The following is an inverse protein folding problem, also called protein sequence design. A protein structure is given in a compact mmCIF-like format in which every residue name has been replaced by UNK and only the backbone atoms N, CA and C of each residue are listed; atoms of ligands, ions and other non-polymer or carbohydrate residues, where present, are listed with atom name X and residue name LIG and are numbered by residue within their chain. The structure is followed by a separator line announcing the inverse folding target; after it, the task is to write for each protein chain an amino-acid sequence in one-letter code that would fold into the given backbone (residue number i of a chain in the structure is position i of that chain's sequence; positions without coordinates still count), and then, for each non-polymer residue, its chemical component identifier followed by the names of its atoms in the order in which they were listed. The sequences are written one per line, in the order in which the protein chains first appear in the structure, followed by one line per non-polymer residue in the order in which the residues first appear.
data_IF_024659247858
#
_entry.id   IF_024659247858
#
_cell.length_a   1.000
_cell.length_b   1.000
_cell.length_c   1.000
_cell.angle_alpha   90.00
_cell.angle_beta   90.00
_cell.angle_gamma   90.00
#
_symmetry.space_group_name_H-M   'P 1'
#
loop_
_entity.id
_entity.type
_entity.pdbx_description
1 polymer ?
#
# COMPACT_ATOMS: atom_id res chain seq x y z
N UNK A 1 -12.20 18.28 -1.39
CA UNK A 1 -11.53 17.40 -2.64
C UNK A 1 -11.57 17.97 -3.85
N UNK A 2 -10.13 17.38 -4.58
CA UNK A 2 -10.24 17.59 -6.20
C UNK A 2 -11.23 16.63 -6.51
N UNK A 3 -12.19 16.98 -7.33
CA UNK A 3 -13.08 16.14 -8.10
C UNK A 3 -11.81 15.79 -9.48
N UNK A 4 -12.54 14.46 -9.70
CA UNK A 4 -12.11 13.35 -10.50
C UNK A 4 -11.37 13.76 -11.94
N UNK A 5 -11.07 15.19 -11.92
CA UNK A 5 -11.38 15.35 -13.41
C UNK A 5 -9.82 15.41 -13.97
N UNK A 6 -9.19 15.52 -15.30
CA UNK A 6 -7.83 15.55 -15.90
C UNK A 6 -7.40 14.08 -15.33
N UNK A 7 -7.86 13.09 -14.73
CA UNK A 7 -6.84 11.58 -14.67
C UNK A 7 -6.72 11.35 -15.28
N UNK A 8 -6.90 11.80 -16.50
CA UNK A 8 -6.27 11.04 -17.87
C UNK A 8 -4.92 11.34 -17.92
N UNK A 9 -4.85 12.59 -17.80
CA UNK A 9 -3.50 13.20 -17.99
C UNK A 9 -2.29 12.80 -16.83
N UNK A 10 -2.72 12.06 -15.79
CA UNK A 10 -2.26 12.03 -14.60
C UNK A 10 -0.84 11.17 -15.34
N UNK A 11 0.42 11.63 -14.67
CA UNK A 11 0.66 12.46 -13.31
C UNK A 11 0.97 13.99 -13.91
N UNK A 12 0.67 14.44 -15.41
CA UNK A 12 0.86 15.50 -15.38
C UNK A 12 0.11 16.43 -15.19
N UNK A 13 -1.36 16.15 -14.68
CA UNK A 13 -1.87 17.08 -13.99
C UNK A 13 -1.93 17.32 -12.60
N UNK A 14 -1.10 17.10 -12.21
CA UNK A 14 -1.02 17.19 -10.51
C UNK A 14 -0.61 18.67 -10.59
N UNK A 15 -0.86 19.51 -9.38
CA UNK A 15 -0.64 20.63 -9.20
C UNK A 15 0.72 20.97 -9.22
N UNK A 16 1.36 20.11 -8.70
CA UNK A 16 3.20 20.21 -7.89
C UNK A 16 3.65 19.96 -8.65
N UNK A 17 4.84 20.93 -8.79
CA UNK A 17 5.91 20.75 -9.89
C UNK A 17 6.83 19.47 -9.80
N UNK A 18 6.97 18.74 -10.34
CA UNK A 18 8.17 17.42 -10.06
C UNK A 18 9.49 17.51 -11.38
N UNK A 19 10.01 18.84 -10.74
CA UNK A 19 11.21 18.91 -12.12
C UNK A 19 12.25 18.03 -12.25
N UNK A 20 12.16 17.24 -11.17
CA UNK A 20 13.23 16.21 -11.41
C UNK A 20 12.53 14.89 -12.32
N UNK A 21 11.09 15.30 -12.71
CA UNK A 21 10.80 13.85 -13.03
C UNK A 21 10.36 13.95 -14.60
N UNK A 22 10.57 13.15 -15.40
CA UNK A 22 10.17 13.19 -16.94
C UNK A 22 8.41 12.33 -16.53
N UNK A 23 7.71 13.77 -16.22
CA UNK A 23 6.16 13.01 -16.62
C UNK A 23 5.71 12.53 -17.40
N UNK A 24 6.13 13.04 -18.65
CA UNK A 24 5.37 11.74 -19.77
C UNK A 24 6.37 10.55 -19.82
N UNK A 25 7.40 10.40 -19.54
CA UNK A 25 7.75 9.08 -19.51
C UNK A 25 7.36 8.14 -18.14
N UNK A 26 6.54 8.91 -17.27
CA UNK A 26 5.97 7.74 -16.00
C UNK A 26 5.02 8.08 -16.77
N UNK A 27 4.51 9.03 -17.20
CA UNK A 27 2.47 8.19 -17.38
C UNK A 27 2.97 7.39 -18.86
N UNK A 28 3.62 7.24 -19.87
CA UNK A 28 4.34 6.24 -20.90
C UNK A 28 4.07 4.55 -20.17
N UNK A 29 5.15 5.05 -18.98
CA UNK A 29 5.81 3.52 -18.41
C UNK A 29 4.81 2.67 -17.86
N UNK A 30 3.75 3.92 -16.95
CA UNK A 30 2.40 3.34 -16.15
C UNK A 30 1.58 2.66 -17.20
N UNK A 31 1.46 3.39 -18.40
CA UNK A 31 0.37 2.99 -19.64
C UNK A 31 0.65 1.54 -19.92
N UNK A 32 2.02 1.39 -20.28
CA UNK A 32 2.49 0.04 -21.15
C UNK A 32 2.43 -0.75 -19.77
N UNK A 33 2.78 -0.65 -18.87
CA UNK A 33 2.89 -1.72 -17.62
C UNK A 33 1.16 -1.97 -16.91
N UNK A 34 -0.12 -1.23 -18.18
CA UNK A 34 -1.39 -1.29 -17.13
C UNK A 34 -1.90 -2.64 -17.37
N UNK A 35 -1.69 -3.65 -18.12
CA UNK A 35 -1.98 -4.71 -18.42
C UNK A 35 -1.79 -5.51 -17.43
N UNK A 36 -0.64 -5.62 -16.68
CA UNK A 36 0.23 -6.52 -16.10
C UNK A 36 0.03 -5.84 -14.58
N UNK A 37 -0.23 -4.55 -14.18
CA UNK A 37 -0.37 -4.04 -13.03
C UNK A 37 -2.10 -3.85 -12.86
N UNK A 38 -3.09 -3.82 -13.69
CA UNK A 38 -4.26 -3.78 -13.16
C UNK A 38 -5.53 -4.77 -13.80
N UNK A 39 -6.60 -5.01 -13.37
CA UNK A 39 -7.42 -5.91 -14.05
C UNK A 39 -8.64 -5.16 -14.35
N UNK A 40 -9.16 -5.71 -15.14
CA UNK A 40 -10.27 -4.59 -16.50
C UNK A 40 -11.61 -5.69 -15.34
N UNK A 41 -11.57 -6.86 -14.95
CA UNK A 41 -12.51 -7.01 -14.24
C UNK A 41 -13.64 -7.14 -13.45
N UNK A 42 -12.69 -6.38 -12.18
CA UNK A 42 -12.94 -6.52 -10.70
C UNK A 42 -12.79 -4.65 -10.34
N UNK A 43 -13.36 -4.07 -9.16
CA UNK A 43 -12.93 -2.91 -8.73
C UNK A 43 -13.23 -3.20 -7.51
N UNK A 44 -12.16 -3.91 -6.52
CA UNK A 44 -12.08 -3.46 -4.82
C UNK A 44 -10.72 -2.68 -4.68
N UNK A 45 -11.52 -1.65 -4.02
CA UNK A 45 -10.71 -0.70 -3.01
C UNK A 45 -11.41 -0.70 -1.87
N UNK A 46 -10.62 -0.81 -0.94
CA UNK A 46 -11.53 -0.70 0.69
C UNK A 46 -11.13 0.58 1.16
N UNK A 47 -12.17 1.15 1.53
CA UNK A 47 -11.53 2.83 2.07
C UNK A 47 -12.05 2.66 3.46
N UNK A 48 -11.13 2.90 4.43
CA UNK A 48 -11.35 2.84 5.81
C UNK A 48 -11.38 4.18 6.60
N UNK A 49 -12.06 4.99 6.81
CA UNK A 49 -11.35 5.94 8.13
C UNK A 49 -11.77 5.80 9.53
N UNK A 50 -10.62 5.97 10.23
CA UNK A 50 -10.91 5.85 11.95
C UNK A 50 -10.78 7.14 12.31
N UNK A 51 -12.16 7.43 13.18
CA UNK A 51 -12.08 9.49 13.70
C UNK A 51 -11.60 9.87 14.65
N UNK A 52 -10.63 10.51 14.30
CA UNK A 52 -9.84 11.06 15.44
C UNK A 52 -10.18 11.43 16.48
N UNK A 53 -10.40 11.19 17.86
CA UNK A 53 -11.06 11.83 19.22
C UNK A 53 -10.47 13.18 19.40
N UNK A 54 -10.94 14.25 19.10
CA UNK A 54 -9.90 15.53 19.48
C UNK A 54 -10.38 16.13 21.20
N UNK A 55 -11.24 14.78 21.89
CA UNK A 55 -10.75 15.15 23.46
C UNK A 55 -9.81 14.99 24.07
N UNK A 56 -9.48 16.19 24.31
CA UNK A 56 -7.96 16.55 25.26
C UNK A 56 -8.49 16.49 26.72
N UNK A 57 -9.41 16.02 27.19
CA UNK A 57 -9.55 15.63 28.53
C UNK A 57 -10.34 14.28 28.84
N UNK A 58 -10.11 13.40 28.79
CA UNK A 58 -10.63 12.35 29.19
C UNK A 58 -9.90 11.14 29.58
N UNK A 59 -9.31 10.34 30.38
CA UNK A 59 -8.79 9.04 30.51
C UNK A 59 -10.15 7.67 30.48
N UNK A 60 -11.26 8.20 30.14
CA UNK A 60 -12.06 7.17 29.99
C UNK A 60 -12.09 6.46 28.34
N UNK A 61 -11.82 5.16 28.35
CA UNK A 61 -11.73 4.47 27.01
C UNK A 61 -12.76 5.06 25.73
N UNK A 62 -11.94 5.83 24.71
CA UNK A 62 -12.55 6.31 23.69
C UNK A 62 -13.32 5.69 23.15
N UNK A 63 -13.96 5.36 22.79
CA UNK A 63 -14.85 4.95 21.67
C UNK A 63 -14.59 5.13 20.12
N UNK A 64 -13.26 4.32 19.43
CA UNK A 64 -12.94 4.87 18.10
C UNK A 64 -14.41 4.36 17.16
N UNK A 65 -14.78 4.79 16.38
CA UNK A 65 -15.35 5.10 15.89
C UNK A 65 -14.75 5.09 14.05
N UNK A 66 -15.25 3.69 13.57
CA UNK A 66 -14.38 3.31 12.36
C UNK A 66 -15.85 3.04 11.38
N UNK A 67 -15.65 3.44 10.29
CA UNK A 67 -16.52 4.00 8.99
C UNK A 67 -15.68 3.17 8.21
N UNK A 68 -16.16 2.11 7.25
CA UNK A 68 -15.50 1.46 6.12
C UNK A 68 -16.47 0.93 5.28
N UNK A 69 -16.36 1.32 3.82
CA UNK A 69 -16.78 1.20 2.57
C UNK A 69 -15.97 -0.06 1.72
N UNK A 70 -16.18 -0.21 0.71
CA UNK A 70 -15.66 -1.26 -0.20
C UNK A 70 -16.54 -0.90 -1.52
N UNK A 71 -15.56 -0.14 -2.56
CA UNK A 71 -15.79 0.21 -3.66
C UNK A 71 -15.83 -0.38 -5.26
N UNK A 72 -17.32 -0.86 -5.48
CA UNK A 72 -17.28 -1.92 -6.42
C UNK A 72 -17.04 -1.13 -7.84
N UNK A 73 -17.31 -0.27 -7.64
CA UNK A 73 -17.31 0.50 -9.54
C UNK A 73 -16.76 1.96 -9.71
N UNK A 74 -16.38 2.04 -10.55
CA UNK A 74 -16.10 3.62 -10.86
C UNK A 74 -17.02 4.97 -10.42
N UNK A 75 -18.27 5.10 -10.61
CA UNK A 75 -19.34 6.02 -10.50
C UNK A 75 -19.32 6.01 -8.42
N UNK A 76 -18.95 4.73 -7.76
CA UNK A 76 -19.15 4.79 -6.29
C UNK A 76 -17.25 5.57 -5.83
N UNK A 77 -16.57 5.31 -6.83
CA UNK A 77 -15.33 6.09 -6.06
C UNK A 77 -15.56 7.34 -5.81
N UNK A 78 -15.64 8.06 -6.19
CA UNK A 78 -15.75 9.90 -6.82
C UNK A 78 -16.88 9.89 -4.61
N UNK A 79 -17.59 9.63 -4.41
CA UNK A 79 -18.84 9.49 -3.48
C UNK A 79 -18.15 8.58 -2.20
N UNK A 80 -17.31 7.72 -2.55
CA UNK A 80 -16.72 7.23 -1.23
C UNK A 80 -15.55 7.87 -0.62
N UNK A 81 -14.58 8.73 -1.92
CA UNK A 81 -13.63 9.11 -1.23
C UNK A 81 -13.89 10.43 -0.59
N UNK A 82 -15.19 11.33 -0.83
CA UNK A 82 -15.27 12.43 -0.55
C UNK A 82 -15.93 12.15 0.96
N UNK A 83 -17.27 10.87 0.69
CA UNK A 83 -17.70 10.48 2.49
C UNK A 83 -16.38 10.23 3.51
N UNK A 84 -15.17 9.85 2.58
CA UNK A 84 -13.77 9.22 3.97
C UNK A 84 -13.18 10.64 4.30
N UNK A 85 -12.50 11.01 2.77
CA UNK A 85 -11.42 11.96 3.17
C UNK A 85 -12.23 13.82 3.73
N UNK A 86 -13.22 13.82 3.61
CA UNK A 86 -14.13 15.30 4.12
C UNK A 86 -14.46 14.81 6.01
N UNK A 87 -13.72 13.62 6.43
CA UNK A 87 -13.68 13.44 8.02
C UNK A 87 -12.34 13.95 8.73
N UNK A 88 -12.29 14.19 9.37
CA UNK A 88 -11.34 14.15 10.49
C UNK A 88 -10.68 12.95 10.54
N UNK A 89 -9.55 12.52 10.76
CA UNK A 89 -8.46 11.01 11.30
C UNK A 89 -7.96 10.43 10.62
N UNK A 90 -7.91 9.18 10.71
CA UNK A 90 -6.90 8.43 9.63
C UNK A 90 -7.79 7.66 8.80
N UNK A 91 -6.69 7.87 7.11
CA UNK A 91 -7.91 7.14 5.96
C UNK A 91 -6.60 6.03 5.65
N UNK A 92 -7.24 5.00 5.67
CA UNK A 92 -6.47 4.11 4.83
C UNK A 92 -7.30 3.57 3.63
N UNK A 93 -6.70 3.62 2.32
CA UNK A 93 -7.37 3.01 1.28
C UNK A 93 -6.47 2.04 0.88
N UNK A 94 -6.52 0.64 0.42
CA UNK A 94 -6.39 -0.46 0.12
C UNK A 94 -6.71 -0.86 -1.19
N UNK A 95 -5.40 -1.21 -2.24
CA UNK A 95 -5.38 -2.18 -2.74
C UNK A 95 -5.11 -3.34 -2.90
N UNK A 96 -6.15 -4.33 -2.99
CA UNK A 96 -5.65 -6.03 -3.21
C UNK A 96 -5.25 -6.45 -4.49
N UNK A 97 -4.09 -7.14 -4.07
CA UNK A 97 -4.04 -8.42 -4.64
C UNK A 97 -4.39 -9.42 -4.46
N UNK A 98 -5.40 -10.41 -5.26
CA UNK A 98 -5.63 -11.81 -4.94
C UNK A 98 -4.52 -12.58 -4.67
N UNK A 99 -3.33 -12.82 -5.26
CA UNK A 99 -2.14 -13.60 -4.80
C UNK A 99 -0.93 -12.64 -5.49
N UNK A 100 0.25 -12.78 -4.91
CA UNK A 100 1.39 -12.04 -4.71
C UNK A 100 2.05 -11.42 -6.20
N UNK A 101 1.52 -12.08 -7.10
CA UNK A 101 2.46 -11.57 -8.73
C UNK A 101 0.59 -10.97 -9.21
N UNK A 102 -0.33 -11.31 -8.70
CA UNK A 102 -1.57 -10.86 -9.73
C UNK A 102 -1.38 -9.25 -10.12
N UNK A 103 -2.25 -9.10 -10.97
CA UNK A 103 -2.73 -7.27 -10.98
C UNK A 103 -3.22 -7.30 -9.54
N UNK A 104 -3.42 -5.99 -9.52
CA UNK A 104 -4.70 -5.09 -8.57
C UNK A 104 -6.13 -6.05 -8.97
N UNK A 105 -6.70 -5.89 -8.47
CA UNK A 105 -7.94 -6.15 -9.01
C UNK A 105 -8.80 -4.78 -9.06
N UNK A 106 -8.80 -4.20 -9.63
CA UNK A 106 -8.70 -2.66 -10.06
C UNK A 106 -8.39 -1.96 -11.62
N UNK A 107 -9.61 -1.73 -12.10
CA UNK A 107 -9.19 -0.88 -13.45
C UNK A 107 -8.42 -0.13 -13.47
N UNK A 108 -6.66 0.30 -14.69
CA UNK A 108 -6.67 1.44 -14.59
C UNK A 108 -6.88 2.88 -14.40
N UNK A 109 -8.35 3.09 -15.02
CA UNK A 109 -8.36 3.91 -14.87
C UNK A 109 -9.29 4.69 -13.42
N UNK A 110 -9.67 3.95 -12.84
CA UNK A 110 -10.19 3.66 -11.19
C UNK A 110 -8.66 4.44 -10.45
N UNK A 111 -7.40 3.21 -11.04
CA UNK A 111 -6.57 3.82 -10.43
C UNK A 111 -6.15 5.35 -10.47
N UNK A 112 -5.97 5.51 -11.90
CA UNK A 112 -5.27 7.19 -11.87
C UNK A 112 -6.29 8.09 -11.35
N UNK A 113 -7.70 7.81 -11.40
CA UNK A 113 -8.79 8.28 -10.49
C UNK A 113 -8.22 8.79 -8.99
N UNK A 114 -7.98 7.73 -8.46
CA UNK A 114 -7.67 7.72 -7.09
C UNK A 114 -6.55 8.37 -7.28
N UNK A 115 -4.97 8.42 -7.52
CA UNK A 115 -4.00 8.92 -7.45
C UNK A 115 -4.10 10.54 -7.59
N UNK A 116 -4.59 10.67 -8.79
CA UNK A 116 -5.07 12.39 -8.93
C UNK A 116 -5.98 12.67 -7.67
N UNK A 117 -6.34 12.16 -7.05
CA UNK A 117 -7.79 12.52 -5.86
C UNK A 117 -6.59 12.57 -5.26
N UNK A 118 -6.12 11.45 -4.60
CA UNK A 118 -4.92 11.55 -3.59
C UNK A 118 -3.56 12.62 -3.52
N UNK A 119 -3.15 13.10 -4.83
CA UNK A 119 -2.07 13.83 -5.16
C UNK A 119 -0.63 12.89 -5.19
N UNK A 120 -1.00 11.53 -5.69
CA UNK A 120 0.06 10.97 -5.37
C UNK A 120 1.24 11.26 -6.02
N UNK A 121 2.39 11.37 -5.74
CA UNK A 121 3.37 11.72 -6.81
C UNK A 121 4.19 10.99 -7.42
N UNK A 122 4.68 11.27 -8.68
CA UNK A 122 5.26 10.75 -9.94
C UNK A 122 6.33 9.23 -8.99
N UNK A 123 6.81 9.35 -7.82
CA UNK A 123 7.96 9.20 -7.50
C UNK A 123 7.15 7.61 -6.84
N UNK A 124 5.88 8.04 -6.31
CA UNK A 124 5.31 6.46 -5.70
C UNK A 124 5.24 5.23 -7.26
N UNK A 125 5.26 5.66 -8.31
CA UNK A 125 5.18 4.61 -9.48
C UNK A 125 6.24 3.87 -9.40
N UNK A 126 7.34 4.49 -9.23
CA UNK A 126 8.43 3.49 -8.89
C UNK A 126 8.21 2.11 -7.87
N UNK A 127 7.17 2.34 -6.89
CA UNK A 127 6.82 1.17 -6.30
C UNK A 127 5.36 0.76 -6.92
N UNK A 128 4.49 1.35 -7.56
CA UNK A 128 3.83 0.58 -8.19
C UNK A 128 4.25 -0.38 -9.29
N UNK A 129 5.27 -0.31 -10.16
CA UNK A 129 6.02 -1.24 -10.92
C UNK A 129 6.64 -2.20 -10.24
N UNK A 130 6.70 -2.60 -9.44
CA UNK A 130 7.71 -3.44 -8.44
C UNK A 130 6.35 -4.80 -8.14
N UNK A 131 5.38 -4.07 -8.39
CA UNK A 131 3.97 -5.42 -8.32
C UNK A 131 3.92 -5.66 -9.63
N UNK A 132 2.88 -6.94 -9.95
CA UNK A 132 2.50 -7.60 -10.98
C UNK A 132 3.35 -8.98 -11.35
N UNK A 133 3.41 -9.49 -12.30
CA UNK A 133 4.38 -10.90 -12.95
C UNK A 133 5.29 -10.27 -13.16
N UNK A 134 6.83 -11.34 -12.91
CA UNK A 134 7.94 -11.07 -12.87
C UNK A 134 8.51 -10.83 -14.30
N UNK A 135 7.96 -12.03 -14.94
CA UNK A 135 8.39 -12.22 -16.44
C UNK A 135 8.19 -11.41 -17.27
N UNK A 136 7.13 -10.39 -16.90
CA UNK A 136 7.05 -9.32 -18.25
C UNK A 136 7.78 -8.10 -17.67
N UNK A 137 9.24 -8.58 -17.19
CA UNK A 137 9.87 -7.63 -16.32
C UNK A 137 10.57 -7.23 -15.32
N UNK A 138 11.56 -8.12 -14.92
CA UNK A 138 12.36 -7.76 -13.59
C UNK A 138 12.62 -6.22 -13.66
N UNK A 139 12.16 -5.39 -13.66
CA UNK A 139 12.60 -3.74 -13.72
C UNK A 139 13.15 -3.38 -12.08
N UNK A 140 14.30 -3.54 -11.68
CA UNK A 140 15.17 -2.94 -10.87
C UNK A 140 14.23 -2.90 -9.07
N UNK A 141 15.54 -3.29 -8.00
CA UNK A 141 14.98 -3.50 -6.72
C UNK A 141 14.90 -1.83 -6.59
N UNK A 142 13.78 -1.84 -6.54
CA UNK A 142 12.53 -0.14 -5.87
C UNK A 142 12.49 -0.85 -4.22
N UNK A 143 13.69 0.04 -3.42
CA UNK A 143 13.10 -0.54 -2.32
C UNK A 143 12.33 0.25 -1.17
N UNK A 144 12.39 1.60 -2.11
CA UNK A 144 11.66 2.82 -1.31
C UNK A 144 12.35 4.10 -1.74
N UNK A 145 11.93 4.91 -1.18
CA UNK A 145 11.88 6.44 -1.60
C UNK A 145 11.08 8.01 0.12
N UNK A 146 12.09 8.78 -0.24
CA UNK A 146 11.07 9.45 0.49
C UNK A 146 10.25 11.15 -0.31
N UNK A 147 9.50 11.81 -0.21
CA UNK A 147 9.52 12.93 -0.89
C UNK A 147 8.77 13.63 0.31
N UNK A 148 9.65 14.51 0.78
CA UNK A 148 9.19 15.58 2.08
C UNK A 148 9.39 16.76 1.15
N UNK A 149 8.04 17.60 1.00
CA UNK A 149 7.83 18.97 0.60
C UNK A 149 7.57 19.42 1.87
N UNK A 150 7.97 20.95 2.02
CA UNK A 150 8.20 22.16 2.82
C UNK A 150 7.83 22.85 2.10
N UNK A 151 6.54 23.58 2.15
CA UNK A 151 6.02 24.63 1.23
C UNK A 151 5.80 25.76 2.10
N UNK A 152 5.46 27.13 1.81
CA UNK A 152 5.04 28.34 2.56
C UNK A 152 3.62 28.24 3.08
N UNK A 153 2.58 27.45 1.68
CA UNK A 153 1.68 27.27 2.35
C UNK A 153 0.88 25.87 3.01
N UNK A 154 1.31 25.26 2.65
CA UNK A 154 0.23 23.82 3.36
C UNK A 154 1.88 22.62 3.54
N UNK A 155 1.81 22.49 4.48
CA UNK A 155 3.22 21.55 5.93
C UNK A 155 2.31 20.25 5.05
N UNK A 156 2.68 19.40 3.82
CA UNK A 156 1.97 18.19 3.67
C UNK A 156 3.58 17.44 3.55
N UNK A 157 3.34 16.79 4.66
CA UNK A 157 4.50 15.48 4.95
C UNK A 157 3.77 14.25 4.17
N UNK A 158 4.60 13.89 3.19
CA UNK A 158 4.72 12.34 2.51
C UNK A 158 5.64 11.50 2.68
N UNK A 159 5.43 10.23 2.85
CA UNK A 159 6.03 9.26 3.24
C UNK A 159 6.02 8.05 2.27
N UNK A 160 6.87 7.48 1.66
CA UNK A 160 6.36 6.56 0.82
C UNK A 160 7.53 4.77 0.63
N UNK A 161 7.21 3.85 0.74
CA UNK A 161 8.08 2.71 0.81
C UNK A 161 7.24 1.74 0.89
N UNK A 162 8.48 0.68 0.44
CA UNK A 162 7.81 -1.14 0.07
C UNK A 162 8.46 -1.68 1.17
N UNK A 163 7.67 -3.01 1.55
CA UNK A 163 8.42 -3.70 2.49
C UNK A 163 8.28 -4.98 2.12
N UNK A 164 9.28 -5.81 2.12
CA UNK A 164 9.69 -6.83 1.33
C UNK A 164 9.80 -7.93 3.16
N UNK A 165 8.71 -8.93 2.46
CA UNK A 165 8.49 -10.13 3.84
C UNK A 165 8.18 -11.48 2.71
N UNK A 166 9.19 -12.21 4.08
CA UNK A 166 8.70 -13.77 3.83
C UNK A 166 7.55 -14.38 4.26
N UNK A 167 6.74 -14.97 3.69
CA UNK A 167 5.34 -15.96 4.06
C UNK A 167 5.53 -17.00 3.47
N UNK A 168 4.55 -18.00 4.02
CA UNK A 168 4.35 -19.29 4.01
C UNK A 168 3.58 -19.24 3.12
N UNK A 169 3.12 -19.57 2.09
CA UNK A 169 2.54 -20.62 0.58
C UNK A 169 1.31 -21.36 1.13
N UNK A 170 1.90 -22.02 2.51
CA UNK A 170 0.95 -23.42 2.09
C UNK A 170 1.16 -24.84 1.06
N UNK A 171 2.18 -24.79 0.52
CA UNK A 171 2.58 -25.78 -0.66
C UNK A 171 3.60 -26.24 0.07
N UNK A 172 3.45 -27.62 -0.43
CA UNK A 172 5.01 -28.18 0.16
C UNK A 172 6.22 -28.10 -0.81
N UNK A 173 6.36 -28.13 -1.66
CA UNK A 173 7.16 -27.77 -2.74
C UNK A 173 7.88 -26.44 -2.72
N UNK A 174 7.08 -25.50 -2.35
CA UNK A 174 7.52 -24.11 -2.27
C UNK A 174 6.88 -23.38 -1.10
N UNK A 175 7.19 -23.81 0.16
CA UNK A 175 6.79 -23.76 1.44
C UNK A 175 6.76 -22.09 1.64
N UNK A 176 7.95 -21.09 1.06
CA UNK A 176 8.00 -19.67 1.38
C UNK A 176 7.85 -19.23 0.14
N UNK A 177 7.39 -17.99 0.12
CA UNK A 177 7.27 -17.09 -1.14
C UNK A 177 7.54 -15.32 -0.61
N UNK A 178 8.29 -14.67 -1.05
CA UNK A 178 8.64 -13.43 -1.35
C UNK A 178 7.53 -12.85 -1.40
N UNK A 179 6.99 -11.34 -0.62
CA UNK A 179 5.52 -10.66 -0.32
C UNK A 179 5.93 -9.43 -0.55
N UNK A 180 5.66 -8.19 -1.03
CA UNK A 180 5.64 -7.08 -0.95
C UNK A 180 4.49 -6.30 -0.42
N UNK A 181 4.42 -4.91 0.45
CA UNK A 181 3.66 -4.06 0.33
C UNK A 181 4.19 -3.06 0.38
N UNK A 182 3.21 -2.09 -0.68
CA UNK A 182 3.73 -0.70 -1.07
C UNK A 182 2.37 0.29 0.14
N UNK A 183 3.54 1.29 0.46
CA UNK A 183 2.79 2.48 1.48
C UNK A 183 3.22 3.32 0.79
N UNK A 184 2.02 4.22 0.66
CA UNK A 184 2.18 6.03 0.32
C UNK A 184 1.03 6.46 1.57
N UNK A 185 1.97 7.35 2.45
CA UNK A 185 1.51 7.81 4.01
C UNK A 185 1.61 9.49 3.31
N UNK A 186 0.37 10.26 3.75
CA UNK A 186 0.41 11.67 3.58
C UNK A 186 -0.22 11.81 4.33
N UNK A 187 0.26 13.15 5.51
CA UNK A 187 0.12 14.18 6.92
C UNK A 187 -0.83 15.66 5.89
N UNK A 188 -2.12 15.69 5.71
CA UNK A 188 -2.54 17.02 5.50
C UNK A 188 -3.82 17.75 6.43
N UNK A 189 -3.26 18.74 6.95
CA UNK A 189 -4.53 19.25 7.99
C UNK A 189 -5.39 18.53 8.69
N UNK A 190 -4.39 17.90 9.76
CA UNK A 190 -4.76 16.94 11.13
C UNK A 190 -5.29 15.39 10.66
N UNK A 191 -5.35 15.36 9.23
CA UNK A 191 -5.86 13.95 8.55
C UNK A 191 -4.70 13.15 7.89
N UNK A 192 -4.28 12.31 7.99
CA UNK A 192 -3.44 11.23 7.77
C UNK A 192 -4.15 10.21 6.76
N UNK A 193 -3.52 9.74 5.65
CA UNK A 193 -3.92 9.24 4.26
C UNK A 193 -3.25 8.37 4.20
N UNK A 194 -3.40 6.63 4.10
CA UNK A 194 -2.67 5.99 3.94
C UNK A 194 -2.89 4.54 2.83
N UNK A 195 -2.40 5.08 1.67
CA UNK A 195 -2.49 3.95 0.28
C UNK A 195 -2.04 3.02 0.50
N UNK A 196 -1.91 2.03 0.61
CA UNK A 196 -1.56 0.22 1.31
C UNK A 196 -1.83 -0.27 -0.32
N UNK A 197 -1.01 -0.61 -1.25
CA UNK A 197 -0.88 -1.52 -2.20
C UNK A 197 0.31 -3.14 -1.45
N UNK A 198 -0.75 -4.06 -1.72
CA UNK A 198 -0.79 -4.87 -0.81
C UNK A 198 -1.80 -6.78 -1.45
N UNK A 199 -0.85 -7.81 -1.30
CA UNK A 199 -1.62 -8.98 -0.94
C UNK A 199 -2.66 -9.05 0.27
N UNK A 200 -3.84 -9.54 -0.20
CA UNK A 200 -4.56 -9.93 1.10
C UNK A 200 -4.65 -10.44 2.44
N UNK A 201 -3.80 -11.19 2.01
CA UNK A 201 -2.86 -11.81 3.12
C UNK A 201 -2.28 -11.11 4.74
N UNK A 202 -1.75 -9.74 3.96
CA UNK A 202 -1.10 -9.51 4.71
C UNK A 202 -1.53 -8.52 5.42
N UNK A 203 -2.76 -8.03 5.84
CA UNK A 203 -3.49 -7.46 7.09
C UNK A 203 -4.23 -8.14 7.52
N UNK A 204 -4.61 -10.05 7.18
CA UNK A 204 -4.63 -10.62 8.13
C UNK A 204 -3.56 -11.03 9.72
N UNK A 205 -2.14 -11.17 8.88
CA UNK A 205 -1.12 -11.44 9.44
C UNK A 205 -1.08 -9.84 10.60
N UNK A 206 -0.72 -8.71 10.30
CA UNK A 206 -0.75 -7.80 10.88
C UNK A 206 -1.86 -7.61 12.13
N UNK A 207 -2.99 -7.91 12.04
CA UNK A 207 -4.36 -7.93 12.54
C UNK A 207 -4.20 -9.16 13.64
N UNK A 208 -3.55 -10.42 13.67
CA UNK A 208 -3.52 -11.47 14.03
C UNK A 208 -4.83 -12.30 13.65
N UNK A 209 -5.74 -11.62 12.72
CA UNK A 209 -6.98 -11.97 12.35
C UNK A 209 -7.26 -13.51 11.82
N UNK A 210 -8.11 -14.25 11.74
CA UNK A 210 -8.14 -15.73 11.16
C UNK A 210 -9.29 -15.58 9.80
N UNK A 211 -9.63 -16.26 8.81
CA UNK A 211 -10.26 -16.79 7.73
C UNK A 211 -11.28 -16.08 8.10
N UNK A 212 -11.87 -14.83 7.27
CA UNK A 212 -13.38 -14.88 7.39
C UNK A 212 -13.97 -13.55 8.70
N UNK A 213 -12.92 -12.74 9.48
CA UNK A 213 -12.96 -11.54 9.94
C UNK A 213 -12.08 -10.09 9.30
N UNK A 214 -13.48 -9.66 9.46
CA UNK A 214 -13.34 -8.08 8.41
C UNK A 214 -11.95 -7.65 9.06
N UNK A 215 -11.38 -7.20 7.84
CA UNK A 215 -9.90 -6.29 8.03
C UNK A 215 -10.73 -5.02 9.04
N UNK A 216 -9.90 -4.91 10.17
CA UNK A 216 -9.85 -3.66 11.38
C UNK A 216 -8.92 -2.79 10.75
N UNK A 217 -8.49 -2.05 10.03
CA UNK A 217 -7.13 -0.62 10.94
C UNK A 217 -7.02 -0.25 11.89
N UNK A 218 -8.35 -0.64 12.47
CA UNK A 218 -8.01 -0.01 14.34
C UNK A 218 -7.32 -0.29 15.08
N UNK A 219 -6.85 -1.31 14.68
CA UNK A 219 -5.74 -2.13 15.55
C UNK A 219 -4.04 -1.05 15.36
N UNK A 220 -3.86 -0.81 14.35
CA UNK A 220 -3.27 0.54 13.74
C UNK A 220 -3.78 1.89 14.75
N UNK A 221 -4.52 2.01 15.10
CA UNK A 221 -4.62 3.29 15.81
C UNK A 221 -4.17 3.59 17.34
N UNK A 222 -3.27 3.10 17.80
CA UNK A 222 -3.46 3.05 19.50
C UNK A 222 -2.07 3.65 19.34
N UNK A 223 -1.23 4.56 18.83
CA UNK A 223 -0.13 5.08 19.16
C UNK A 223 -0.30 6.03 18.03
N UNK A 224 1.30 7.14 18.20
CA UNK A 224 1.59 8.07 17.41
C UNK A 224 1.88 7.90 15.99
N UNK A 225 2.10 8.32 14.85
CA UNK A 225 2.24 7.88 13.29
C UNK A 225 3.47 7.23 13.57
N UNK A 226 4.19 7.33 13.58
CA UNK A 226 5.72 6.11 13.96
C UNK A 226 5.41 5.28 14.55
N UNK A 227 4.77 4.75 15.26
CA UNK A 227 4.67 3.77 15.82
C UNK A 227 3.63 2.75 15.00
N UNK A 228 3.02 3.10 13.99
CA UNK A 228 2.00 2.88 12.94
C UNK A 228 3.06 2.20 12.01
N UNK A 229 4.02 3.29 11.83
CA UNK A 229 5.28 2.56 10.97
C UNK A 229 5.52 1.22 11.29
N UNK A 230 6.18 0.92 12.24
CA UNK A 230 6.92 0.30 12.78
C UNK A 230 6.00 -0.94 13.77
N UNK A 231 4.68 -0.73 13.98
CA UNK A 231 3.93 -1.92 13.59
C UNK A 231 3.81 -2.33 12.57
N UNK A 232 3.57 -1.54 11.39
CA UNK A 232 3.65 -2.45 9.86
C UNK A 232 5.19 -3.38 9.06
N UNK A 233 6.21 -2.32 9.76
CA UNK A 233 7.53 -2.97 9.50
C UNK A 233 7.52 -4.50 10.86
N UNK A 234 7.23 -4.74 11.67
CA UNK A 234 7.81 -5.34 13.04
C UNK A 234 6.62 -6.45 12.34
N UNK A 235 5.47 -6.79 12.31
CA UNK A 235 4.50 -7.20 11.65
C UNK A 235 5.24 -8.40 10.47
N UNK A 236 5.94 -7.35 9.40
CA UNK A 236 6.44 -7.87 8.16
C UNK A 236 8.00 -8.99 8.46
N UNK A 237 8.33 -8.17 9.49
CA UNK A 237 9.94 -8.96 10.29
C UNK A 237 9.39 -10.26 10.63
N UNK A 238 8.52 -10.40 11.22
CA UNK A 238 8.72 -11.23 12.58
C UNK A 238 8.39 -13.41 11.70
N UNK A 239 8.28 -13.20 10.40
CA UNK A 239 8.62 -14.66 9.30
C UNK A 239 9.96 -14.59 9.08
N UNK A 240 10.94 -13.68 9.15
CA UNK A 240 12.11 -13.67 8.43
C UNK A 240 12.97 -14.87 8.79
N UNK A 241 12.98 -14.13 10.73
CA UNK A 241 13.78 -15.56 11.25
C UNK A 241 13.58 -17.41 10.79
N UNK A 242 12.33 -17.44 10.75
CA UNK A 242 11.53 -19.00 10.18
C UNK A 242 12.03 -19.41 8.85
N UNK A 243 12.43 -18.72 8.00
CA UNK A 243 12.93 -18.56 6.77
C UNK A 243 14.39 -18.72 6.40
N UNK A 244 14.88 -17.55 7.65
CA UNK A 244 16.89 -17.61 7.48
C UNK A 244 17.38 -19.16 8.28
N UNK A 245 16.17 -20.00 9.17
CA UNK A 245 16.77 -20.75 9.78
C UNK A 245 16.52 -21.99 8.69
N UNK A 246 15.51 -22.00 7.60
CA UNK A 246 15.40 -22.81 7.12
C UNK A 246 16.46 -23.10 5.84
N UNK A 247 16.93 -21.94 5.46
CA UNK A 247 17.86 -21.59 4.43
C UNK A 247 19.14 -21.89 4.52
N UNK A 248 19.60 -21.43 6.15
CA UNK A 248 20.70 -22.11 6.85
C UNK A 248 20.68 -23.59 7.20
N UNK A 249 19.67 -24.15 7.41
CA UNK A 249 19.74 -25.94 7.28
C UNK A 249 19.96 -26.58 5.92
N UNK A 250 19.06 -25.69 5.24
CA UNK A 250 19.71 -25.92 3.73
C UNK A 250 21.38 -26.10 2.92
N UNK A 251 21.84 -24.65 3.00
CA UNK A 251 23.16 -25.09 2.85
C UNK A 251 23.89 -25.35 3.34
N UNK A 252 23.75 -25.65 5.15
CA UNK A 252 24.03 -26.97 5.96
C UNK A 252 24.41 -28.13 4.91
N UNK A 253 23.08 -28.82 4.91
CA UNK A 253 22.87 -29.80 4.10
C UNK A 253 23.75 -30.12 2.63
N UNK A 254 24.01 -29.21 2.07
CA UNK A 254 24.28 -28.84 0.74
C UNK A 254 25.68 -28.98 1.03
N UNK A 255 26.52 -28.19 1.67
CA UNK A 255 27.64 -28.41 1.55
C UNK A 255 28.37 -29.61 2.49
N UNK A 256 27.23 -30.49 3.26
CA UNK A 256 27.84 -31.58 3.90
C UNK A 256 27.83 -33.22 2.39
N UNK A 257 27.15 -32.50 1.38
CA UNK A 257 26.62 -33.54 0.15
C UNK A 257 27.78 -33.08 -0.74
N UNK A 258 28.56 -31.71 -0.80
CA UNK A 258 29.62 -31.38 -1.56
C UNK A 258 31.01 -32.10 -1.30
N UNK A 259 31.18 -32.09 0.01
CA UNK A 259 32.23 -32.84 0.41
C UNK A 259 32.59 -34.75 0.38
N UNK A 260 32.57 -34.93 -0.81
CA UNK A 260 32.92 -36.87 -0.55
C UNK A 260 33.96 -37.25 0.64
N UNK A 261 33.61 -37.87 1.46
CA UNK A 261 34.65 -38.51 2.02
C UNK A 261 35.16 -39.41 1.38
#
# INVERSE_FOLDING_TARGET
MRGLNGWEDYPCNLRTEYPQYDLEYCRRRLNDDAKRLFSDTGCNIIVQTILGSTSSNCESACKRTSIKDLVKDEESLEQTLDKHLSKPGSHFIILQQPYSWAPFDVPKEVVFKLFTALEVPPTFLGLVHVFGHPEDGYQREFTGGYDIRFGILNDDFQLLYTIRYMARTGRESWPWSERRVGIYYKIANDSETWLILQHMSFLRSLTGMRAGEELDCGRLTGSGTIARHVALIESTSRRWNDYLKLIEAQVRRDVRRELPI
#
